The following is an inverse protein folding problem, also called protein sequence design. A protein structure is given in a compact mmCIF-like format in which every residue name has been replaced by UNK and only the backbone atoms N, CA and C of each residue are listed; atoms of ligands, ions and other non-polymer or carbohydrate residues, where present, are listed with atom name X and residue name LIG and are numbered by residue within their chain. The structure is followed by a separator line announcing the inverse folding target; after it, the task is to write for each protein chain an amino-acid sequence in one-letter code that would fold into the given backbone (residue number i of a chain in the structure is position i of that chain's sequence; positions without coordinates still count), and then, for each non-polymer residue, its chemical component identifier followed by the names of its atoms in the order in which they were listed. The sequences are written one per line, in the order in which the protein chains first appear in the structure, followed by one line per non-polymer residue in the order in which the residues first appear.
data_IF_682709168673
#
_entry.id   IF_682709168673
#
_cell.length_a   1.000
_cell.length_b   1.000
_cell.length_c   1.000
_cell.angle_alpha   90.00
_cell.angle_beta   90.00
_cell.angle_gamma   90.00
#
_symmetry.space_group_name_H-M   'P 1'
#
loop_
_entity.id
_entity.type
_entity.pdbx_description
1 polymer ?
#
# COMPACT_ATOMS: atom_id res chain seq x y z
N UNK A 1 19.12 20.89 -14.75
CA UNK A 1 19.44 20.18 -12.98
C UNK A 1 17.87 19.20 -12.94
N UNK A 2 18.10 17.58 -12.70
CA UNK A 2 17.41 17.13 -12.43
C UNK A 2 17.16 16.65 -10.84
N UNK A 3 15.88 16.83 -10.12
CA UNK A 3 16.26 16.85 -9.08
C UNK A 3 15.26 15.56 -7.99
N UNK A 4 15.84 15.33 -7.37
CA UNK A 4 15.98 14.06 -6.19
C UNK A 4 15.46 14.31 -4.80
N UNK A 5 15.06 13.23 -4.10
CA UNK A 5 14.56 13.38 -2.65
C UNK A 5 15.37 12.04 -2.68
N UNK A 6 16.07 11.57 -1.36
CA UNK A 6 16.31 10.41 -1.11
C UNK A 6 15.52 10.04 0.14
N UNK A 7 14.72 8.71 0.13
CA UNK A 7 13.72 8.52 1.92
C UNK A 7 14.23 7.11 2.06
N UNK A 8 14.83 7.06 3.09
CA UNK A 8 15.29 5.82 3.28
C UNK A 8 15.85 6.02 5.15
N UNK A 9 15.12 5.32 6.11
CA UNK A 9 15.19 5.35 7.59
C UNK A 9 16.89 5.26 8.22
N UNK A 10 17.68 4.22 7.39
CA UNK A 10 19.02 4.04 7.04
C UNK A 10 20.20 5.13 6.63
N UNK A 11 20.76 5.76 7.80
CA UNK A 11 20.91 7.00 7.55
C UNK A 11 22.70 6.74 6.27
N UNK A 12 23.08 5.71 6.94
CA UNK A 12 24.11 5.03 6.06
C UNK A 12 23.78 4.83 4.54
N UNK A 13 22.80 3.99 4.22
CA UNK A 13 21.85 3.48 3.00
C UNK A 13 21.71 5.23 2.49
N UNK A 14 21.60 6.07 2.97
CA UNK A 14 21.70 7.31 2.38
C UNK A 14 22.78 8.00 1.69
N UNK A 15 23.61 8.10 2.46
CA UNK A 15 25.34 8.31 2.73
C UNK A 15 25.64 7.92 1.33
N UNK A 16 25.55 6.12 1.39
CA UNK A 16 25.78 5.29 -0.21
C UNK A 16 25.46 6.02 -1.41
N UNK A 17 23.69 6.25 -1.32
CA UNK A 17 23.28 7.44 -2.66
C UNK A 17 23.94 8.33 -2.98
N UNK A 18 24.27 9.45 -1.90
CA UNK A 18 24.95 10.21 -2.32
C UNK A 18 26.01 10.29 -2.56
N UNK A 19 26.65 9.74 -2.13
CA UNK A 19 28.44 9.13 -2.63
C UNK A 19 28.26 8.77 -4.53
N UNK A 20 27.67 7.65 -4.48
CA UNK A 20 27.53 7.29 -5.54
C UNK A 20 26.86 8.95 -7.15
N UNK A 21 25.85 9.57 -6.44
CA UNK A 21 25.43 10.69 -7.10
C UNK A 21 26.35 11.78 -7.27
N UNK A 22 27.43 11.58 -6.39
CA UNK A 22 28.40 12.62 -6.83
C UNK A 22 29.25 12.80 -8.29
N UNK A 23 28.96 11.61 -9.09
CA UNK A 23 29.42 10.90 -10.17
C UNK A 23 28.65 11.55 -11.06
N UNK A 24 27.34 12.16 -10.44
CA UNK A 24 26.33 13.25 -11.82
C UNK A 24 25.88 14.54 -11.51
N UNK A 25 26.48 15.09 -11.83
CA UNK A 25 26.47 16.45 -11.26
C UNK A 25 25.37 17.55 -12.08
N UNK A 26 24.45 16.79 -13.15
CA UNK A 26 23.57 17.03 -13.27
C UNK A 26 22.41 17.05 -12.34
N UNK A 27 22.38 16.21 -11.26
CA UNK A 27 20.82 15.44 -10.39
C UNK A 27 21.68 16.39 -8.87
N UNK A 28 20.72 17.02 -8.37
CA UNK A 28 20.84 17.27 -7.62
C UNK A 28 19.56 16.70 -6.25
N UNK A 29 20.43 16.44 -4.97
CA UNK A 29 19.53 15.85 -3.23
C UNK A 29 19.22 17.23 -3.06
N UNK A 30 17.74 17.43 -3.41
CA UNK A 30 16.83 18.79 -2.52
C UNK A 30 16.29 18.20 -1.04
N UNK A 31 16.34 16.89 -0.72
CA UNK A 31 15.97 16.45 0.50
C UNK A 31 16.94 15.45 1.08
N UNK A 32 16.65 15.00 2.06
CA UNK A 32 16.77 13.72 2.91
C UNK A 32 16.10 13.69 3.65
N UNK A 33 14.95 12.63 3.86
CA UNK A 33 13.60 12.02 4.53
C UNK A 33 14.42 10.82 5.24
N UNK A 34 13.74 10.27 6.71
CA UNK A 34 13.91 9.24 7.19
C UNK A 34 12.69 8.47 7.76
N UNK A 35 11.85 8.70 7.51
CA UNK A 35 10.58 7.86 7.26
C UNK A 35 9.26 8.70 5.83
N UNK A 36 8.29 7.50 6.00
CA UNK A 36 7.64 7.92 4.76
C UNK A 36 6.90 9.55 5.05
N UNK A 37 6.61 9.88 6.48
CA UNK A 37 6.04 10.92 6.63
C UNK A 37 6.91 12.36 6.24
N UNK A 38 7.37 12.29 6.18
CA UNK A 38 8.77 13.31 6.11
C UNK A 38 9.38 12.95 4.53
N UNK A 39 8.76 12.25 4.21
CA UNK A 39 9.19 11.69 1.85
C UNK A 39 7.84 12.67 1.79
N UNK A 40 6.78 12.20 2.45
CA UNK A 40 5.69 12.76 1.58
C UNK A 40 5.51 14.33 1.65
N UNK A 41 6.12 14.94 2.95
CA UNK A 41 6.06 16.37 3.15
C UNK A 41 7.44 16.98 1.99
N UNK A 42 8.13 16.04 1.54
CA UNK A 42 9.53 16.57 1.25
C UNK A 42 8.89 16.46 -0.30
N UNK A 43 8.18 15.54 -0.71
CA UNK A 43 7.62 15.87 -2.25
C UNK A 43 6.79 16.60 -2.84
N UNK A 44 6.03 16.53 -1.41
CA UNK A 44 5.19 18.06 -1.51
C UNK A 44 5.88 19.20 -1.90
N UNK A 45 6.15 19.64 -1.01
CA UNK A 45 7.10 21.04 -0.95
C UNK A 45 8.21 21.30 -2.23
N UNK A 46 8.86 19.87 -2.63
CA UNK A 46 9.59 20.10 -3.67
C UNK A 46 9.66 19.50 -4.70
N UNK A 47 8.97 19.08 -5.26
CA UNK A 47 8.34 18.56 -6.41
C UNK A 47 9.20 18.33 -7.25
N UNK A 48 10.16 16.50 -6.64
CA UNK A 48 11.19 16.46 -7.20
C UNK A 48 10.88 15.77 -8.59
N UNK A 49 11.45 15.31 -9.11
CA UNK A 49 11.67 14.49 -10.66
C UNK A 49 11.66 12.99 -10.75
N UNK A 50 12.33 12.30 -9.54
CA UNK A 50 12.77 11.55 -8.92
C UNK A 50 12.80 11.23 -7.57
N UNK A 51 12.09 10.09 -7.03
CA UNK A 51 12.94 10.00 -5.36
C UNK A 51 13.71 8.36 -5.63
N UNK A 52 14.65 8.72 -4.63
CA UNK A 52 14.94 7.31 -3.76
C UNK A 52 14.09 6.59 -3.09
N UNK A 53 13.44 5.89 -3.19
CA UNK A 53 12.64 5.19 -1.56
C UNK A 53 13.03 4.14 -1.69
N UNK A 54 13.14 3.91 -0.25
CA UNK A 54 13.30 2.24 0.73
C UNK A 54 11.67 1.92 1.00
N UNK A 55 11.76 0.52 0.74
CA UNK A 55 9.58 -0.16 0.80
C UNK A 55 10.26 -0.27 2.47
N UNK A 56 11.29 -0.64 2.82
CA UNK A 56 10.72 -1.04 4.69
C UNK A 56 10.82 -0.04 5.36
N UNK A 57 9.93 0.64 5.98
CA UNK A 57 10.26 2.27 6.94
C UNK A 57 9.18 2.06 7.69
N UNK A 58 9.91 2.44 9.39
CA UNK A 58 9.12 2.77 10.55
C UNK A 58 7.82 3.96 9.93
N UNK A 59 6.63 3.53 10.89
CA UNK A 59 5.36 4.33 10.14
C UNK A 59 4.44 3.51 9.31
N UNK A 60 5.35 4.08 8.21
CA UNK A 60 4.50 4.23 6.84
C UNK A 60 5.18 3.53 5.98
N UNK A 61 5.32 2.06 5.61
CA UNK A 61 6.37 1.82 4.13
C UNK A 61 6.55 2.68 2.74
N UNK A 62 7.04 2.18 2.00
CA UNK A 62 7.13 3.19 0.45
C UNK A 62 6.43 2.54 -0.34
N UNK A 63 5.85 2.00 -0.20
CA UNK A 63 4.26 2.03 -1.12
C UNK A 63 3.10 2.41 -0.37
N UNK A 64 2.47 2.71 0.73
CA UNK A 64 2.06 3.10 1.54
C UNK A 64 1.59 4.77 1.58
N UNK A 65 3.20 5.35 1.57
CA UNK A 65 3.96 6.41 1.64
C UNK A 65 3.17 6.62 -0.07
N UNK A 66 3.51 6.12 -1.00
CA UNK A 66 3.15 6.39 -2.41
C UNK A 66 1.84 6.41 -2.82
N UNK A 67 1.08 5.64 -1.96
CA UNK A 67 -0.58 6.02 -1.70
C UNK A 67 -1.01 7.04 -1.60
N UNK A 68 -0.24 8.04 -1.11
CA UNK A 68 -0.89 8.92 -0.36
C UNK A 68 -0.04 10.30 -0.57
N UNK A 69 0.56 9.82 -2.04
CA UNK A 69 1.10 11.02 -2.84
C UNK A 69 0.17 11.76 -4.35
N UNK A 70 -0.37 12.66 -4.26
CA UNK A 70 -0.86 12.89 -5.06
C UNK A 70 -0.36 13.57 -6.74
N UNK A 71 0.88 13.93 -7.02
CA UNK A 71 1.77 13.74 -8.11
C UNK A 71 2.73 12.90 -7.80
N UNK A 72 3.19 11.72 -8.51
CA UNK A 72 3.85 10.66 -8.47
C UNK A 72 5.04 11.40 -8.92
N UNK A 73 5.99 11.19 -8.47
CA UNK A 73 7.94 11.39 -8.82
C UNK A 73 7.96 10.14 -9.57
N UNK A 74 8.66 9.92 -10.50
CA UNK A 74 9.40 8.85 -10.71
C UNK A 74 10.11 8.11 -9.77
N UNK A 75 10.46 6.77 -9.40
CA UNK A 75 10.69 6.20 -8.49
C UNK A 75 12.06 5.16 -8.67
N UNK A 76 12.82 5.36 -8.09
CA UNK A 76 13.68 4.07 -7.79
C UNK A 76 13.77 3.15 -6.22
N UNK A 77 13.38 2.08 -6.44
CA UNK A 77 13.35 1.59 -5.17
C UNK A 77 15.00 1.41 -4.27
N UNK A 78 14.66 1.49 -3.35
CA UNK A 78 16.46 0.56 -2.69
C UNK A 78 15.78 0.24 -1.22
N UNK A 79 16.28 -0.77 -1.05
CA UNK A 79 15.78 -2.52 -0.53
C UNK A 79 16.59 -3.08 0.00
N UNK A 80 16.67 -3.96 1.33
CA UNK A 80 17.16 -4.94 1.60
C UNK A 80 16.18 -6.48 1.43
N UNK A 81 15.17 -6.68 0.71
CA UNK A 81 14.60 -7.33 0.38
C UNK A 81 14.53 -7.57 -1.47
N UNK A 82 14.61 -8.98 -1.73
CA UNK A 82 14.40 -9.79 -2.94
C UNK A 82 13.31 -9.88 -3.62
N UNK A 83 12.49 -10.10 -3.01
CA UNK A 83 10.95 -10.56 -2.90
C UNK A 83 9.94 -9.33 -3.67
N UNK A 84 10.43 -8.13 -3.26
CA UNK A 84 9.79 -7.36 -3.70
C UNK A 84 10.31 -6.34 -5.23
N UNK A 85 11.42 -7.10 -5.82
CA UNK A 85 11.80 -6.64 -6.86
C UNK A 85 10.99 -7.39 -8.15
N UNK A 86 10.26 -8.07 -7.87
CA UNK A 86 8.78 -8.63 -9.00
C UNK A 86 7.91 -7.37 -8.77
N UNK A 87 7.72 -7.05 -8.17
CA UNK A 87 6.60 -6.62 -7.89
C UNK A 87 6.76 -4.93 -8.11
N UNK A 88 8.43 -4.52 -8.47
CA UNK A 88 8.69 -3.09 -8.45
C UNK A 88 8.25 -3.03 -10.30
N UNK A 89 9.09 -4.31 -10.81
CA UNK A 89 8.84 -4.31 -12.39
C UNK A 89 7.31 -4.38 -13.01
N UNK A 90 6.48 -4.59 -11.90
CA UNK A 90 5.21 -4.57 -12.36
C UNK A 90 4.28 -3.11 -12.15
N UNK A 91 5.30 -2.49 -11.91
CA UNK A 91 4.97 -1.19 -11.63
C UNK A 91 5.08 0.13 -11.86
N UNK A 92 5.85 -0.08 -13.04
CA UNK A 92 6.27 0.95 -13.74
C UNK A 92 7.78 1.78 -13.02
N UNK A 93 8.85 1.45 -12.18
CA UNK A 93 9.58 2.00 -11.46
C UNK A 93 10.63 2.27 -12.24
N UNK A 94 11.35 3.33 -12.05
CA UNK A 94 12.29 3.31 -12.93
C UNK A 94 13.47 2.00 -12.82
N UNK A 95 13.46 1.58 -11.65
CA UNK A 95 14.36 0.71 -11.16
C UNK A 95 14.19 0.36 -9.88
N UNK A 96 15.03 -0.85 -9.32
CA UNK A 96 15.13 -1.59 -8.07
C UNK A 96 16.65 -1.72 -7.60
N UNK A 97 16.76 -1.51 -6.63
CA UNK A 97 18.53 -1.34 -6.09
C UNK A 97 18.11 -2.47 -4.80
N UNK A 98 19.02 -3.49 -4.75
CA UNK A 98 19.41 -4.32 -3.68
C UNK A 98 20.40 -3.98 -2.87
N UNK A 99 20.02 -3.68 -1.52
CA UNK A 99 20.90 -3.20 -0.87
C UNK A 99 21.64 -4.54 -0.26
N UNK A 100 23.20 -4.73 -0.08
CA UNK A 100 23.91 -3.28 -0.28
C UNK A 100 23.49 -3.29 -1.70
N UNK A 101 24.30 -1.72 -2.40
CA UNK A 101 23.75 -1.37 -3.39
C UNK A 101 24.87 -1.45 -4.09
N UNK A 102 25.20 -1.77 -5.58
CA UNK A 102 26.33 -2.04 -6.23
C UNK A 102 26.50 -1.33 -6.88
N UNK A 103 27.56 -0.63 -7.01
CA UNK A 103 28.01 1.03 -7.98
C UNK A 103 27.44 0.31 -8.99
N UNK A 104 27.83 -0.49 -10.22
CA UNK A 104 27.57 -0.52 -11.27
C UNK A 104 26.07 -0.82 -11.91
N UNK A 105 25.46 -1.21 -11.07
CA UNK A 105 23.87 -1.61 -10.59
C UNK A 105 23.36 0.15 -10.36
N UNK A 106 23.59 0.36 -9.93
CA UNK A 106 23.25 1.95 -9.35
C UNK A 106 23.21 3.17 -10.28
N UNK A 107 24.63 2.68 -11.81
CA UNK A 107 25.08 3.76 -12.82
C UNK A 107 24.00 3.42 -14.00
N UNK A 108 23.44 2.00 -13.69
CA UNK A 108 22.55 1.49 -14.81
C UNK A 108 20.98 2.27 -14.35
N UNK A 109 21.06 2.43 -13.31
CA UNK A 109 19.45 2.18 -12.67
C UNK A 109 19.32 4.28 -13.08
N UNK A 110 20.61 4.81 -12.97
CA UNK A 110 20.67 6.21 -13.36
C UNK A 110 20.13 6.53 -15.10
N UNK A 111 21.00 5.98 -15.56
CA UNK A 111 20.67 6.38 -17.12
C UNK A 111 19.63 5.44 -17.50
N UNK A 112 18.46 5.32 -17.04
CA UNK A 112 16.92 4.87 -17.31
C UNK A 112 16.57 5.86 -17.06
N UNK A 113 16.72 6.82 -16.23
CA UNK A 113 15.79 8.06 -15.58
C UNK A 113 15.33 9.01 -17.20
N UNK A 114 16.53 9.54 -17.93
CA UNK A 114 15.83 10.42 -19.11
C UNK A 114 14.81 9.40 -19.85
N UNK A 115 14.94 8.18 -20.28
CA UNK A 115 13.72 7.74 -21.05
C UNK A 115 12.21 8.25 -20.16
N UNK A 116 12.28 7.79 -18.84
CA UNK A 116 10.87 7.33 -18.45
C UNK A 116 10.55 9.41 -17.89
N UNK A 117 11.47 9.83 -17.32
CA UNK A 117 11.41 11.09 -17.38
C UNK A 117 10.59 12.02 -18.55
N UNK A 118 10.92 11.30 -19.87
CA UNK A 118 10.00 12.25 -20.87
C UNK A 118 9.18 11.42 -21.44
N UNK A 119 8.84 10.43 -20.56
CA UNK A 119 7.36 9.51 -21.31
C UNK A 119 6.82 9.47 -19.96
N UNK A 120 6.02 10.78 -19.34
CA UNK A 120 5.61 10.82 -17.88
C UNK A 120 4.15 10.55 -18.19
N UNK A 121 3.34 10.01 -18.99
CA UNK A 121 2.33 9.19 -19.08
C UNK A 121 1.71 7.80 -18.71
N UNK A 122 2.80 6.94 -17.82
CA UNK A 122 2.51 5.98 -17.84
C UNK A 122 2.24 5.55 -16.28
N UNK A 123 0.91 5.42 -15.87
CA UNK A 123 0.62 5.43 -14.96
C UNK A 123 0.72 4.76 -13.75
N UNK A 124 1.30 5.56 -12.43
CA UNK A 124 1.80 4.62 -11.06
C UNK A 124 0.22 4.34 -10.34
N UNK A 125 -0.56 4.51 -11.14
CA UNK A 125 -1.62 4.08 -10.28
C UNK A 125 -1.83 2.41 -10.38
N UNK A 126 -1.49 1.69 -11.65
CA UNK A 126 -1.03 0.52 -11.55
C UNK A 126 -0.32 -0.43 -10.70
N UNK A 127 1.20 0.83 -9.97
CA UNK A 127 1.70 0.50 -9.52
C UNK A 127 1.24 0.19 -7.93
N UNK A 128 0.47 0.69 -7.36
CA UNK A 128 -0.49 0.87 -6.01
C UNK A 128 -0.97 -0.02 -5.69
N UNK A 129 -1.96 -0.89 -6.90
CA UNK A 129 -2.27 -2.09 -6.63
C UNK A 129 -1.61 -3.90 -6.81
N UNK A 130 -0.64 -3.77 -7.35
CA UNK A 130 0.41 -4.97 -7.65
C UNK A 130 1.40 -4.56 -6.48
N UNK A 131 1.61 -3.70 -5.38
CA UNK A 131 3.03 -3.77 -4.65
C UNK A 131 1.95 -4.30 -3.14
N UNK A 132 0.23 -4.03 -2.86
CA UNK A 132 0.28 -3.88 -1.53
C UNK A 132 -0.16 -5.62 -1.46
N UNK A 133 -0.21 -6.77 -2.33
CA UNK A 133 -0.06 -8.15 -2.12
C UNK A 133 0.49 -9.05 -1.24
N UNK A 134 1.25 -8.41 -0.13
CA UNK A 134 2.41 -9.37 0.94
C UNK A 134 1.35 -9.21 2.18
N UNK A 135 0.54 -10.48 2.47
CA UNK A 135 -0.04 -10.51 3.79
C UNK A 135 0.50 -10.64 5.07
N UNK A 136 2.24 -10.77 4.84
CA UNK A 136 2.65 -10.93 6.36
C UNK A 136 2.59 -9.56 6.98
N UNK A 137 2.02 -8.09 6.65
CA UNK A 137 2.83 -6.88 7.17
C UNK A 137 1.52 -6.18 6.95
N UNK A 138 0.18 -6.79 7.18
CA UNK A 138 -1.25 -5.75 6.79
C UNK A 138 -1.94 -5.93 8.54
N UNK A 139 -0.60 -5.74 9.47
CA UNK A 139 -1.65 -5.39 10.79
C UNK A 139 -1.97 -3.75 10.81
N UNK A 140 -2.16 -3.15 9.90
CA UNK A 140 -3.01 -1.92 9.80
C UNK A 140 -3.16 -1.64 7.89
N UNK A 141 -4.40 -0.49 7.97
CA UNK A 141 -4.86 0.17 6.97
C UNK A 141 -4.63 1.67 7.01
N UNK A 142 -3.45 2.22 6.24
CA UNK A 142 -3.24 3.65 5.84
C UNK A 142 -4.97 4.59 4.76
N UNK A 143 -5.11 5.42 5.33
CA UNK A 143 -6.50 6.12 4.84
C UNK A 143 -5.64 7.47 4.80
N UNK A 144 -6.35 8.31 4.15
CA UNK A 144 -6.70 9.74 3.88
C UNK A 144 -7.90 10.13 3.78
N UNK A 145 -8.19 11.21 4.96
CA UNK A 145 -9.63 11.78 4.79
C UNK A 145 -9.35 13.13 4.99
N UNK A 146 -9.64 14.20 4.85
CA UNK A 146 -10.01 15.69 4.41
C UNK A 146 -8.29 16.28 4.72
N UNK A 147 -7.61 15.60 4.32
CA UNK A 147 -6.44 16.33 4.42
C UNK A 147 -5.53 15.19 5.52
N UNK A 148 -5.62 14.81 6.66
CA UNK A 148 -5.48 14.01 7.47
C UNK A 148 -5.15 12.40 6.81
N UNK A 149 -3.90 12.07 7.22
CA UNK A 149 -3.60 10.81 7.05
C UNK A 149 -3.68 9.70 8.34
N UNK A 150 -4.78 8.91 8.58
CA UNK A 150 -5.18 7.88 9.52
C UNK A 150 -4.62 6.62 9.18
N UNK A 151 -3.92 6.00 10.12
CA UNK A 151 -3.46 4.21 10.37
C UNK A 151 -4.41 3.86 11.21
N UNK A 152 -5.14 2.92 10.34
CA UNK A 152 -6.12 2.08 10.88
C UNK A 152 -5.65 0.77 11.41
N UNK A 153 -5.89 0.33 12.39
CA UNK A 153 -5.05 -1.31 13.17
C UNK A 153 -6.22 -2.37 12.53
N UNK A 154 -5.99 -3.00 11.92
CA UNK A 154 -6.94 -4.09 11.17
C UNK A 154 -7.67 -4.71 12.45
N UNK A 155 -7.51 -4.92 13.33
CA UNK A 155 -8.08 -5.14 14.72
C UNK A 155 -9.20 -4.43 15.09
N UNK A 156 -9.46 -3.30 14.39
CA UNK A 156 -10.13 -2.39 15.00
C UNK A 156 -11.42 -1.96 13.43
N UNK A 157 -11.04 -3.05 12.37
CA UNK A 157 -11.95 -2.94 11.37
C UNK A 157 -13.07 -4.23 11.53
N UNK A 158 -14.46 -3.86 11.65
CA UNK A 158 -15.43 -4.61 11.62
C UNK A 158 -15.65 -5.13 10.45
N UNK A 159 -16.16 -4.52 9.36
CA UNK A 159 -16.01 -4.98 8.15
C UNK A 159 -16.05 -4.36 6.67
N UNK A 160 -15.47 -4.54 6.19
CA UNK A 160 -15.45 -3.90 4.20
C UNK A 160 -16.53 -3.88 3.51
N UNK A 161 -16.87 -3.20 2.60
CA UNK A 161 -18.82 -2.64 2.35
C UNK A 161 -17.51 -2.47 0.95
N UNK A 162 -18.45 -2.85 -0.61
CA UNK A 162 -17.56 -2.38 -1.60
C UNK A 162 -18.99 -1.20 -2.06
N UNK A 163 -18.19 0.32 -2.57
CA UNK A 163 -18.65 1.30 -2.70
C UNK A 163 -18.06 1.90 -3.81
N UNK A 164 -18.83 1.45 -4.91
CA UNK A 164 -18.47 2.25 -6.29
C UNK A 164 -16.88 1.50 -6.37
N UNK A 165 -16.01 2.92 -6.50
CA UNK A 165 -14.50 2.72 -7.22
C UNK A 165 -13.82 2.70 -5.61
N UNK A 166 -14.29 2.39 -4.23
CA UNK A 166 -13.57 2.36 -3.46
C UNK A 166 -14.25 1.44 -2.48
N UNK A 167 -13.58 0.85 -1.43
CA UNK A 167 -14.03 0.06 -0.23
C UNK A 167 -13.74 0.95 1.06
N UNK A 168 -15.47 0.74 1.46
CA UNK A 168 -15.61 1.31 2.46
C UNK A 168 -15.16 0.57 3.83
N UNK A 169 -14.30 1.06 4.72
CA UNK A 169 -13.88 0.31 6.09
C UNK A 169 -14.62 0.87 7.29
N UNK A 170 -15.37 -0.06 8.19
CA UNK A 170 -16.26 0.03 9.05
C UNK A 170 -15.56 -0.08 10.13
N UNK A 171 -15.22 0.78 10.92
CA UNK A 171 -14.67 0.94 12.55
C UNK A 171 -15.32 1.56 13.71
N UNK A 172 -14.71 1.00 14.77
CA UNK A 172 -15.10 1.83 16.01
C UNK A 172 -15.42 3.63 16.32
N UNK A 173 -13.88 4.23 15.04
CA UNK A 173 -13.90 5.47 14.82
C UNK A 173 -14.67 6.07 13.48
N UNK A 174 -15.46 5.44 13.16
CA UNK A 174 -16.24 5.67 12.11
C UNK A 174 -16.13 4.72 10.57
N UNK A 175 -16.38 5.67 9.23
CA UNK A 175 -16.42 5.16 8.24
C UNK A 175 -15.11 5.62 7.40
N UNK A 176 -14.15 5.20 6.74
CA UNK A 176 -13.01 5.26 5.68
C UNK A 176 -13.44 4.99 4.60
N UNK A 177 -13.06 5.90 3.80
CA UNK A 177 -12.69 5.17 1.96
C UNK A 177 -11.48 4.65 1.82
N UNK A 178 -10.86 4.11 1.21
CA UNK A 178 -9.83 3.54 0.49
C UNK A 178 -10.19 3.11 -1.02
N UNK A 179 -9.20 3.40 -1.67
CA UNK A 179 -9.72 3.09 -3.14
C UNK A 179 -8.41 2.22 -3.65
N UNK A 180 -9.29 0.88 -3.26
CA UNK A 180 -9.14 0.03 -3.54
C UNK A 180 -10.14 -1.16 -3.83
N UNK A 181 -9.56 -2.53 -4.30
CA UNK A 181 -10.49 -3.56 -4.80
C UNK A 181 -10.78 -4.35 -3.57
N UNK A 182 -12.01 -5.05 -3.63
CA UNK A 182 -12.81 -6.10 -2.45
C UNK A 182 -11.43 -7.44 -2.70
N UNK A 183 -11.44 -7.42 -3.76
CA UNK A 183 -10.33 -8.76 -4.15
C UNK A 183 -8.83 -8.25 -3.59
N UNK A 184 -8.37 -7.25 -3.53
CA UNK A 184 -7.27 -6.78 -2.64
C UNK A 184 -7.23 -7.29 -1.51
N UNK A 185 -8.47 -6.73 -0.91
CA UNK A 185 -8.71 -6.91 0.63
C UNK A 185 -8.68 -8.22 1.08
N UNK A 186 -9.47 -8.77 -0.19
CA UNK A 186 -9.17 -10.52 0.41
C UNK A 186 -7.96 -11.23 0.18
N UNK A 187 -7.55 -10.74 -0.46
CA UNK A 187 -6.08 -11.09 -0.67
C UNK A 187 -5.01 -10.53 0.53
N UNK A 188 -4.97 -9.83 0.72
CA UNK A 188 -4.01 -8.81 1.53
C UNK A 188 -4.83 -9.34 3.60
N UNK A 189 -5.71 -8.85 3.44
CA UNK A 189 -6.09 -9.44 5.12
C UNK A 189 -5.87 -10.98 5.11
N UNK A 190 -5.44 -11.39 6.67
CA UNK A 190 -5.58 -12.32 7.29
C UNK A 190 -6.74 -13.44 6.94
N UNK A 191 -7.06 -14.19 6.43
CA UNK A 191 -8.10 -15.00 6.47
C UNK A 191 -8.72 -15.84 7.13
N UNK A 192 -7.83 -15.98 8.35
CA UNK A 192 -7.88 -16.68 10.14
C UNK A 192 -9.23 -15.16 10.10
N UNK A 193 -8.84 -13.97 10.19
CA UNK A 193 -9.28 -12.92 10.80
C UNK A 193 -11.03 -12.67 9.96
N UNK A 194 -10.37 -12.34 8.62
CA UNK A 194 -11.42 -11.65 7.71
C UNK A 194 -11.68 -12.80 7.09
N UNK A 195 -13.48 -12.56 6.71
CA UNK A 195 -13.95 -13.42 5.32
C UNK A 195 -14.76 -12.72 4.45
N UNK A 196 -14.90 -12.98 2.90
CA UNK A 196 -15.73 -12.79 2.22
C UNK A 196 -16.77 -13.64 2.10
N UNK A 197 -17.47 -12.41 2.61
CA UNK A 197 -19.43 -13.74 2.79
C UNK A 197 -20.18 -13.17 1.74
N UNK A 198 -19.44 -12.04 0.88
CA UNK A 198 -20.58 -11.54 -0.09
C UNK A 198 -19.74 -10.92 -1.19
N UNK A 199 -19.86 -10.68 -2.49
CA UNK A 199 -19.58 -9.93 -3.72
C UNK A 199 -19.07 -8.45 -2.86
N UNK A 200 -19.89 -8.37 -1.78
CA UNK A 200 -19.87 -6.29 -1.79
C UNK A 200 -19.24 -6.86 -0.29
N UNK A 201 -18.88 -7.58 0.33
CA UNK A 201 -18.45 -7.65 1.93
C UNK A 201 -17.79 -8.38 2.12
N UNK A 202 -16.60 -7.99 3.42
CA UNK A 202 -15.72 -8.89 3.97
C UNK A 202 -16.14 -8.45 5.26
N UNK A 203 -15.81 -9.46 6.12
CA UNK A 203 -15.70 -9.48 7.94
C UNK A 203 -15.05 -9.59 8.43
N UNK A 204 -15.00 -9.30 9.62
CA UNK A 204 -13.96 -9.54 10.52
C UNK A 204 -14.90 -10.54 11.51
N UNK A 205 -14.19 -11.98 11.62
CA UNK A 205 -14.99 -12.91 12.36
C UNK A 205 -14.91 -12.85 13.33
N UNK A 206 -14.01 -12.18 14.13
CA UNK A 206 -14.66 -11.73 15.77
C UNK A 206 -15.70 -10.47 15.80
N UNK A 207 -16.43 -10.06 15.17
CA UNK A 207 -16.84 -9.33 14.93
C UNK A 207 -18.51 -9.93 15.12
N UNK A 208 -18.54 -11.32 14.78
CA UNK A 208 -19.88 -12.11 14.18
C UNK A 208 -20.44 -12.25 15.85
N UNK A 209 -21.81 -11.98 15.81
CA UNK A 209 -23.07 -12.40 17.16
C UNK A 209 -23.77 -13.74 16.97
N UNK A 210 -24.34 -13.21 15.12
CA UNK A 210 -25.40 -14.65 15.37
C UNK A 210 -25.47 -14.34 13.35
N UNK A 211 -25.80 -15.99 13.26
CA UNK A 211 -26.33 -16.20 11.72
C UNK A 211 -27.55 -16.80 11.38
N UNK A 212 -28.64 -15.84 10.93
CA UNK A 212 -29.83 -16.82 10.97
C UNK A 212 -29.93 -16.65 9.14
N UNK A 213 -31.00 -17.50 9.23
CA UNK A 213 -31.65 -17.62 7.73
C UNK A 213 -32.80 -17.08 7.20
N UNK A 214 -32.84 -16.03 6.31
CA UNK A 214 -33.51 -14.75 5.70
C UNK A 214 -34.72 -15.90 5.18
N UNK A 215 -34.36 -16.32 4.23
CA UNK A 215 -34.89 -17.13 2.80
C UNK A 215 -34.79 -17.61 2.62
N UNK A 216 -35.69 -18.92 2.02
CA UNK A 216 -34.85 -20.40 1.34
C UNK A 216 -33.31 -19.71 0.93
N UNK A 217 -32.72 -21.02 1.08
CA UNK A 217 -31.17 -20.61 0.74
C UNK A 217 -30.66 -18.89 1.10
N UNK A 218 -31.11 -17.91 1.63
CA UNK A 218 -30.52 -16.61 1.77
C UNK A 218 -30.13 -16.55 3.33
N UNK A 219 -28.64 -16.14 3.36
CA UNK A 219 -28.64 -16.04 4.85
C UNK A 219 -28.16 -14.46 4.87
N UNK A 220 -28.18 -14.12 6.55
CA UNK A 220 -27.64 -13.25 7.31
C UNK A 220 -26.87 -13.18 8.23
N UNK A 221 -25.77 -12.38 8.69
CA UNK A 221 -25.29 -12.37 9.69
C UNK A 221 -25.48 -10.95 10.46
N UNK A 222 -25.46 -11.11 11.53
CA UNK A 222 -25.42 -10.05 12.78
C UNK A 222 -23.95 -9.67 13.52
N UNK A 223 -23.53 -8.70 13.16
CA UNK A 223 -22.15 -8.09 14.24
C UNK A 223 -22.20 -7.38 15.61
N UNK A 224 -21.60 -7.08 16.49
CA UNK A 224 -21.50 -6.70 17.62
C UNK A 224 -21.71 -5.31 17.38
N UNK A 225 -21.60 -4.25 16.39
CA UNK A 225 -22.44 -3.30 15.88
C UNK A 225 -23.78 -3.19 15.82
N UNK A 226 -24.50 -4.56 15.98
CA UNK A 226 -26.01 -4.49 15.92
C UNK A 226 -26.19 -4.05 13.85
N UNK A 227 -25.43 -4.66 13.51
CA UNK A 227 -25.29 -4.38 11.83
C UNK A 227 -25.63 -5.85 11.10
N UNK A 228 -26.80 -5.71 10.29
CA UNK A 228 -27.19 -7.28 9.56
C UNK A 228 -26.68 -7.46 8.37
N UNK A 229 -25.52 -7.97 7.78
CA UNK A 229 -24.97 -8.10 6.27
C UNK A 229 -25.39 -9.29 5.58
N UNK A 230 -25.79 -9.19 4.61
CA UNK A 230 -26.10 -10.32 3.25
C UNK A 230 -25.05 -11.74 3.42
N UNK A 231 -25.44 -12.78 3.50
CA UNK A 231 -24.18 -13.92 2.98
C UNK A 231 -24.56 -14.14 1.94
N UNK A 232 -23.73 -14.67 0.85
CA UNK A 232 -23.80 -15.54 -0.55
C UNK A 232 -23.91 -17.03 -0.02
N UNK A 233 -24.42 -17.95 -0.68
CA UNK A 233 -24.32 -19.65 -0.84
C UNK A 233 -23.32 -19.85 -0.52
N UNK A 234 -22.27 -18.99 -1.44
CA UNK A 234 -20.62 -19.84 -1.26
C UNK A 234 -20.09 -19.04 -0.53
N UNK A 235 -20.29 -17.71 0.95
CA UNK A 235 -19.77 -17.06 1.38
C UNK A 235 -20.32 -17.80 2.78
N UNK A 236 -21.90 -18.54 2.56
CA UNK A 236 -21.84 -18.96 4.17
C UNK A 236 -21.08 -20.56 4.33
N UNK A 237 -21.01 -20.99 2.83
CA UNK A 237 -19.58 -21.74 3.18
C UNK A 237 -18.67 -21.66 3.84
N UNK A 238 -17.75 -20.86 3.25
CA UNK A 238 -16.65 -20.14 3.42
C UNK A 238 -16.83 -19.47 5.26
N UNK A 239 -18.12 -19.15 5.48
CA UNK A 239 -18.25 -18.64 7.11
C UNK A 239 -18.39 -19.76 7.95
N UNK A 240 -19.20 -20.65 7.58
CA UNK A 240 -18.99 -22.12 8.21
C UNK A 240 -17.89 -22.81 8.60
N UNK A 241 -16.88 -23.03 8.08
CA UNK A 241 -15.80 -23.83 7.58
C UNK A 241 -14.44 -22.90 8.54
N UNK A 242 -14.50 -21.43 8.66
CA UNK A 242 -14.11 -20.19 9.20
C UNK A 242 -14.25 -20.46 10.63
N UNK A 243 -15.55 -20.91 11.06
CA UNK A 243 -16.28 -21.01 12.67
C UNK A 243 -16.00 -21.94 12.93
N UNK A 244 -15.82 -22.92 12.54
CA UNK A 244 -15.41 -24.71 12.96
C UNK A 244 -17.54 -25.04 12.94
N UNK A 245 -18.03 -25.18 12.11
CA UNK A 245 -19.53 -25.11 12.34
C UNK A 245 -19.97 -26.19 10.86
#
# INVERSE_FOLDING_TARGET
MIRTILIDDESLARDVVKHYLSSFPDIEVVAECSDGFEGLKAITQHQPDFIFLDIQMPKINGFEMLELVEKHPAVIFTTAFDEYAIKAFEVNAVDYLLKPIDKARFDQAIQKLPARLNNADGSTQELLDSASLNPAQNNRVVVKKNGVIKIIAVTDIHYLEADDDYVKLSTTEGVFHKNKTMSFFEQTLDPAQFIRIHRSYIINLAQVTRIELKEKDSYIVLLKSDIWLPVSKTGYVKLKAALGL
#
